data_IF_268722250859
#
_entry.id   IF_268722250859
#
_cell.length_a   1.000
_cell.length_b   1.000
_cell.length_c   1.000
_cell.angle_alpha   90.00
_cell.angle_beta   90.00
_cell.angle_gamma   90.00
#
_symmetry.space_group_name_H-M   'P 1'
#
loop_
_entity.id
_entity.type
_entity.pdbx_description
1 polymer ?
#
# COMPACT_ATOMS: atom_id res chain seq x y z
N UNK A 1 -4.56 2.65 -14.93
CA UNK A 1 -4.91 1.38 -14.66
C UNK A 1 -4.21 0.01 -14.89
N UNK A 2 -3.11 -0.32 -14.45
CA UNK A 2 -1.88 -1.29 -14.92
C UNK A 2 -2.55 -2.64 -14.76
N UNK A 3 -3.31 -2.91 -13.48
CA UNK A 3 -4.04 -4.48 -13.48
C UNK A 3 -5.44 -4.66 -14.87
N UNK A 4 -5.29 -6.27 -14.97
CA UNK A 4 -6.14 -6.53 -15.33
C UNK A 4 -7.33 -7.43 -14.55
N UNK A 5 -7.86 -6.59 -15.30
CA UNK A 5 -9.58 -7.01 -14.64
C UNK A 5 -10.11 -8.67 -14.42
N UNK A 6 -10.37 -9.20 -13.76
CA UNK A 6 -10.88 -10.68 -13.28
C UNK A 6 -11.90 -10.41 -12.71
N UNK A 7 -12.77 -9.51 -12.82
CA UNK A 7 -13.79 -9.76 -12.19
C UNK A 7 -14.89 -10.74 -12.78
N UNK A 8 -15.62 -11.64 -12.09
CA UNK A 8 -16.20 -12.45 -12.14
C UNK A 8 -15.27 -13.96 -13.51
N UNK A 9 -14.21 -14.01 -13.21
CA UNK A 9 -13.18 -14.86 -13.50
C UNK A 9 -12.99 -15.85 -12.32
N UNK A 10 -12.75 -15.65 -11.47
CA UNK A 10 -12.54 -16.49 -10.38
C UNK A 10 -13.73 -16.23 -9.50
N UNK A 11 -14.28 -17.75 -8.74
CA UNK A 11 -15.08 -17.96 -7.67
C UNK A 11 -14.55 -17.20 -6.45
N UNK A 12 -15.63 -16.50 -5.86
CA UNK A 12 -15.06 -16.12 -4.49
C UNK A 12 -14.95 -17.69 -3.47
N UNK A 13 -14.45 -18.48 -2.77
CA UNK A 13 -14.18 -19.26 -1.51
C UNK A 13 -14.28 -18.56 -0.90
N UNK A 14 -15.74 -19.25 0.35
CA UNK A 14 -15.10 -19.59 1.98
C UNK A 14 -14.41 -19.73 2.23
N UNK A 15 -14.02 -19.48 3.66
CA UNK A 15 -12.73 -19.74 4.31
C UNK A 15 -12.62 -21.31 4.63
N UNK A 16 -13.65 -21.81 4.61
CA UNK A 16 -13.67 -23.39 5.05
C UNK A 16 -13.38 -24.30 3.36
N UNK A 17 -13.33 -23.69 2.35
CA UNK A 17 -12.86 -24.34 1.20
C UNK A 17 -11.52 -23.80 0.73
N UNK A 18 -11.23 -22.78 1.18
CA UNK A 18 -9.86 -22.07 0.80
C UNK A 18 -9.10 -22.44 1.67
N UNK A 19 -8.98 -22.79 2.91
CA UNK A 19 -8.22 -23.54 4.00
C UNK A 19 -7.22 -24.52 3.53
N UNK A 20 -7.75 -25.72 2.98
CA UNK A 20 -7.18 -26.90 2.53
C UNK A 20 -6.52 -26.80 1.16
N UNK A 21 -7.10 -25.65 0.10
CA UNK A 21 -5.77 -25.69 -0.91
C UNK A 21 -5.12 -24.45 -0.61
N UNK A 22 -4.81 -23.71 0.53
CA UNK A 22 -3.62 -23.70 1.13
C UNK A 22 -2.63 -24.17 1.98
N UNK A 23 -3.31 -25.25 2.31
CA UNK A 23 -2.88 -26.29 3.09
C UNK A 23 -1.83 -26.99 2.08
N UNK A 24 -2.60 -27.38 0.85
CA UNK A 24 -2.06 -28.00 -0.07
C UNK A 24 -0.91 -27.37 -0.94
N UNK A 25 -0.58 -26.06 -0.55
CA UNK A 25 0.82 -25.51 -1.22
C UNK A 25 0.55 -24.29 -1.95
N UNK A 26 -1.24 -24.08 -2.18
CA UNK A 26 -1.76 -23.05 -3.28
C UNK A 26 -1.42 -21.59 -2.95
N UNK A 27 -0.36 -21.06 -2.77
CA UNK A 27 -0.41 -19.68 -2.77
C UNK A 27 -1.92 -18.70 -2.59
N UNK A 28 -2.29 -18.10 -1.28
CA UNK A 28 -3.22 -17.79 -0.95
C UNK A 28 -3.85 -16.38 -1.88
N UNK A 29 -2.47 -15.66 -2.33
CA UNK A 29 -3.03 -14.57 -3.60
C UNK A 29 -3.79 -14.93 -5.11
N UNK A 30 -3.50 -16.36 -5.14
CA UNK A 30 -4.50 -16.94 -6.18
C UNK A 30 -5.53 -17.35 -6.10
N UNK A 31 -6.14 -16.96 -4.54
CA UNK A 31 -7.64 -17.55 -4.31
C UNK A 31 -8.67 -15.79 -4.04
N UNK A 32 -9.43 -16.07 -4.42
CA UNK A 32 -10.61 -14.64 -3.88
C UNK A 32 -11.48 -15.45 -2.65
N UNK A 33 -11.01 -14.38 -1.85
CA UNK A 33 -12.07 -15.05 -0.38
C UNK A 33 -13.51 -14.39 -0.67
N UNK A 34 -14.56 -15.22 -0.07
CA UNK A 34 -15.55 -14.14 0.07
C UNK A 34 -15.92 -13.31 0.98
N UNK A 35 -15.91 -12.66 0.68
CA UNK A 35 -16.87 -11.17 1.49
C UNK A 35 -17.87 -11.28 2.31
N UNK A 36 -18.31 -11.13 3.15
CA UNK A 36 -19.27 -11.04 3.70
C UNK A 36 -19.62 -9.40 4.17
N UNK A 37 -20.89 -9.07 4.45
CA UNK A 37 -21.58 -8.07 4.46
C UNK A 37 -21.77 -7.78 6.23
N UNK A 38 -21.24 -6.74 6.70
CA UNK A 38 -20.68 -6.66 7.51
C UNK A 38 -22.23 -6.29 8.93
N UNK A 39 -22.70 -7.20 9.91
CA UNK A 39 -23.65 -6.78 10.24
C UNK A 39 -24.06 -5.50 11.13
N UNK A 40 -25.21 -5.23 11.48
CA UNK A 40 -24.87 -3.88 12.27
C UNK A 40 -24.25 -3.47 13.27
N UNK A 41 -24.34 -4.56 14.25
CA UNK A 41 -23.19 -4.37 15.74
C UNK A 41 -21.96 -4.27 15.30
N UNK A 42 -21.12 -4.96 13.72
CA UNK A 42 -19.89 -4.67 13.75
C UNK A 42 -20.07 -3.21 13.13
N UNK A 43 -21.01 -2.59 12.61
CA UNK A 43 -20.55 -1.07 12.08
C UNK A 43 -20.75 -0.15 12.96
N UNK A 44 -21.49 -0.78 14.20
CA UNK A 44 -21.62 0.24 15.97
C UNK A 44 -20.37 0.49 16.19
N UNK A 45 -19.80 -0.97 16.22
CA UNK A 45 -18.38 -0.50 16.62
C UNK A 45 -17.35 0.19 15.93
N UNK A 46 -17.90 0.12 14.02
CA UNK A 46 -16.72 0.75 13.50
C UNK A 46 -16.75 2.09 13.91
N UNK A 47 -18.23 2.66 13.82
CA UNK A 47 -18.12 3.94 13.46
C UNK A 47 -18.00 4.40 15.24
N UNK A 48 -18.11 3.63 16.88
CA UNK A 48 -17.10 3.93 17.32
C UNK A 48 -15.65 4.04 17.56
N UNK A 49 -15.11 3.07 17.06
CA UNK A 49 -13.63 3.32 16.71
C UNK A 49 -13.36 4.61 15.88
N UNK A 50 -14.25 4.89 14.89
CA UNK A 50 -13.79 6.54 14.28
C UNK A 50 -13.92 7.53 14.80
N UNK A 51 -15.16 7.65 16.07
CA UNK A 51 -15.11 8.86 17.20
C UNK A 51 -14.25 8.66 17.92
N UNK A 52 -13.66 7.65 18.75
CA UNK A 52 -12.45 7.45 19.40
C UNK A 52 -11.35 7.75 18.74
N UNK A 53 -10.62 7.61 17.77
CA UNK A 53 -9.66 7.10 17.15
C UNK A 53 -9.22 8.06 15.83
N UNK A 54 -10.05 9.04 15.79
CA UNK A 54 -9.76 9.97 14.43
C UNK A 54 -9.03 10.91 14.88
N UNK A 55 -8.82 11.71 15.91
CA UNK A 55 -8.18 12.59 16.01
C UNK A 55 -6.69 11.81 16.22
N UNK A 56 -6.21 10.99 17.20
CA UNK A 56 -5.02 10.17 17.25
C UNK A 56 -4.52 9.65 16.15
N UNK A 57 -5.49 9.58 15.22
CA UNK A 57 -4.78 8.21 13.63
C UNK A 57 -4.17 10.13 12.84
N UNK A 58 -4.97 11.33 12.95
CA UNK A 58 -4.79 12.28 12.31
C UNK A 58 -3.56 12.97 12.83
N UNK A 59 -3.60 13.23 14.00
CA UNK A 59 -2.08 13.64 14.59
C UNK A 59 -1.24 12.69 13.77
N UNK A 60 -1.14 11.39 13.98
CA UNK A 60 -0.17 10.64 13.15
C UNK A 60 0.14 10.68 11.71
N UNK A 61 -1.13 10.72 11.11
CA UNK A 61 -0.92 11.11 9.70
C UNK A 61 -0.20 12.70 9.53
N UNK A 62 -0.64 13.44 10.62
CA UNK A 62 0.33 14.57 10.09
C UNK A 62 1.54 14.60 10.68
N UNK A 63 2.23 13.70 11.57
CA UNK A 63 3.74 13.42 11.83
C UNK A 63 4.05 13.06 10.87
N UNK A 64 3.94 11.87 10.17
CA UNK A 64 4.63 11.16 9.38
C UNK A 64 4.69 12.00 7.87
N UNK A 65 3.24 13.04 7.54
CA UNK A 65 3.44 13.65 6.88
C UNK A 65 3.99 14.93 6.81
N UNK A 66 4.55 15.57 8.23
CA UNK A 66 5.94 16.65 8.22
C UNK A 66 7.00 16.59 7.85
N UNK A 67 7.25 15.10 8.55
CA UNK A 67 8.47 14.02 7.95
C UNK A 67 8.79 13.83 6.74
N UNK A 68 7.76 13.79 5.95
CA UNK A 68 8.33 13.31 4.48
C UNK A 68 8.45 14.79 3.99
N UNK A 69 7.60 15.42 3.65
CA UNK A 69 7.53 16.97 3.48
C UNK A 69 9.14 17.59 3.77
N UNK A 70 9.60 17.74 4.65
CA UNK A 70 10.86 18.07 5.67
C UNK A 70 11.91 17.69 4.94
N UNK A 71 11.85 15.89 4.48
CA UNK A 71 13.15 15.26 3.88
C UNK A 71 13.11 15.47 2.25
N UNK A 72 11.54 15.33 1.50
CA UNK A 72 11.42 14.98 0.05
C UNK A 72 11.11 16.35 -0.44
N UNK A 73 10.05 17.53 0.22
CA UNK A 73 9.52 18.26 -0.24
C UNK A 73 8.64 18.12 -1.57
N UNK A 74 8.78 19.40 -2.22
CA UNK A 74 7.85 18.72 -3.30
C UNK A 74 8.16 17.93 -4.08
N UNK A 75 9.10 16.86 -3.91
CA UNK A 75 9.92 15.77 -5.02
C UNK A 75 9.61 14.72 -4.16
N UNK A 76 8.38 14.75 -3.35
CA UNK A 76 7.71 13.46 -2.88
C UNK A 76 7.28 12.67 -4.09
N UNK A 77 6.88 11.79 -4.09
CA UNK A 77 6.25 10.71 -4.46
C UNK A 77 5.80 9.59 -3.78
N UNK A 78 4.52 9.39 -3.41
CA UNK A 78 4.01 8.64 -2.29
C UNK A 78 3.29 7.26 -3.18
N UNK A 79 4.16 6.13 -2.58
CA UNK A 79 3.57 4.69 -3.30
C UNK A 79 3.10 3.88 -2.09
N UNK A 80 2.03 3.61 -1.82
CA UNK A 80 1.15 2.94 -0.97
C UNK A 80 1.27 1.70 -1.29
N UNK A 81 1.77 0.80 -0.40
CA UNK A 81 1.79 -0.61 -0.36
C UNK A 81 0.36 -1.50 -0.07
N UNK A 82 -0.62 -1.71 -1.22
CA UNK A 82 -1.87 -2.14 -1.00
C UNK A 82 -2.17 -3.46 -0.41
N UNK A 83 -3.10 -3.35 0.44
CA UNK A 83 -3.85 -2.32 0.36
C UNK A 83 -4.04 -1.48 1.45
N UNK A 84 -3.28 -1.60 2.74
CA UNK A 84 -3.08 -1.25 4.05
C UNK A 84 -2.67 0.29 3.84
N UNK A 85 -2.10 0.29 2.90
CA UNK A 85 -0.85 1.58 2.84
C UNK A 85 -1.65 2.96 1.76
N UNK A 86 -2.94 2.38 1.61
CA UNK A 86 -3.50 3.49 0.39
C UNK A 86 -4.46 4.02 1.33
N UNK A 87 -5.14 3.79 2.06
CA UNK A 87 -5.91 4.87 3.12
C UNK A 87 -4.78 5.67 3.82
N UNK A 88 -3.48 5.29 4.45
CA UNK A 88 -2.44 6.53 4.74
C UNK A 88 -1.90 7.37 4.13
N UNK A 89 -1.34 6.45 2.74
CA UNK A 89 -1.56 7.43 2.01
C UNK A 89 -2.06 9.00 1.31
N UNK A 90 -3.18 8.06 0.84
CA UNK A 90 -4.45 9.43 0.80
C UNK A 90 -4.43 10.05 1.47
N UNK A 91 -4.35 10.14 2.98
CA UNK A 91 -4.49 11.04 4.06
C UNK A 91 -3.24 11.98 3.85
N UNK A 92 -2.06 11.58 4.04
CA UNK A 92 -1.05 12.15 3.88
C UNK A 92 -0.71 13.35 2.81
N UNK A 93 -1.23 12.35 1.75
CA UNK A 93 -1.22 13.56 0.21
C UNK A 93 -2.23 14.73 1.00
N UNK A 94 -3.59 14.21 1.34
CA UNK A 94 -4.75 15.53 1.68
C UNK A 94 -3.96 16.23 2.47
N UNK A 95 -3.69 16.09 3.41
CA UNK A 95 -3.08 17.08 4.76
C UNK A 95 -1.81 18.09 4.00
N UNK A 96 -0.83 17.43 3.07
CA UNK A 96 0.30 17.60 2.33
C UNK A 96 -0.22 18.97 1.81
N UNK A 97 -1.51 18.97 0.52
CA UNK A 97 -2.42 19.04 -0.30
C UNK A 97 -2.96 20.57 0.68
N UNK A 98 -3.37 20.11 2.18
CA UNK A 98 -4.27 21.46 2.35
C UNK A 98 -3.22 22.16 3.26
N UNK A 99 -2.04 21.66 3.79
CA UNK A 99 -1.01 22.49 4.19
C UNK A 99 -0.23 23.64 3.34
N UNK A 100 0.26 22.73 2.93
CA UNK A 100 1.78 23.70 1.58
C UNK A 100 1.09 23.81 0.47
N UNK A 101 -0.27 23.61 0.23
CA UNK A 101 -0.89 23.89 -1.30
C UNK A 101 -0.47 22.75 -2.52
N UNK A 102 0.47 21.90 -1.94
CA UNK A 102 0.85 21.29 -2.94
C UNK A 102 0.51 20.05 -3.49
N UNK A 103 -0.57 19.48 -4.45
CA UNK A 103 -0.70 17.68 -5.05
C UNK A 103 0.32 17.08 -4.86
N UNK A 104 1.26 15.98 -4.15
CA UNK A 104 1.97 14.72 -4.58
C UNK A 104 1.49 13.93 -5.61
N UNK A 105 1.97 13.73 -6.32
CA UNK A 105 1.61 12.36 -6.95
C UNK A 105 1.41 11.10 -5.85
N UNK A 106 0.56 10.18 -6.28
CA UNK A 106 0.33 9.03 -4.94
C UNK A 106 -0.11 8.09 -5.79
N UNK A 107 0.65 6.67 -5.68
CA UNK A 107 0.39 5.64 -6.50
C UNK A 107 -0.14 4.43 -5.51
N UNK A 108 -1.06 2.90 -5.72
CA UNK A 108 -0.80 1.90 -4.87
C UNK A 108 -0.57 1.10 -5.56
N UNK A 109 0.48 0.45 -5.09
CA UNK A 109 0.78 -0.76 -5.93
C UNK A 109 0.76 -2.23 -4.92
N UNK A 110 0.96 -2.98 -5.64
CA UNK A 110 0.34 -4.40 -5.10
C UNK A 110 1.77 -4.87 -4.39
N UNK A 111 1.85 -5.43 -3.24
CA UNK A 111 2.69 -6.87 -2.55
C UNK A 111 2.48 -7.90 -2.14
N UNK A 112 2.82 -8.62 -2.30
CA UNK A 112 2.58 -10.32 -2.20
C UNK A 112 3.92 -10.95 -1.39
N UNK A 113 3.82 -10.91 0.26
CA UNK A 113 4.49 -12.02 0.58
C UNK A 113 5.24 -13.26 -0.28
N UNK A 114 6.21 -13.64 -0.53
CA UNK A 114 7.13 -14.33 -1.01
C UNK A 114 6.92 -14.45 -2.68
N UNK A 115 6.28 -13.47 -3.32
CA UNK A 115 6.45 -12.63 -4.60
C UNK A 115 7.24 -11.71 -4.80
N UNK A 116 7.34 -11.02 -3.88
CA UNK A 116 7.87 -9.12 -3.36
C UNK A 116 6.21 -8.26 -4.51
N UNK A 117 6.77 -6.86 -5.18
CA UNK A 117 6.37 -6.32 -5.41
C UNK A 117 5.70 -5.88 -6.83
N UNK A 118 4.53 -5.24 -7.57
CA UNK A 118 4.59 -5.56 -8.84
C UNK A 118 5.13 -4.38 -9.36
N UNK A 119 6.07 -5.20 -10.44
CA UNK A 119 7.40 -4.76 -11.32
C UNK A 119 6.99 -3.78 -12.10
N UNK A 120 5.75 -4.26 -13.18
CA UNK A 120 5.29 -3.31 -14.16
C UNK A 120 4.75 -2.07 -13.16
N UNK A 121 4.14 -1.83 -12.31
CA UNK A 121 3.92 -0.71 -11.24
C UNK A 121 4.91 0.59 -11.26
N UNK A 122 6.02 -0.23 -10.91
CA UNK A 122 7.31 0.42 -9.83
C UNK A 122 8.03 0.68 -11.21
N UNK A 123 8.12 0.40 -12.59
CA UNK A 123 8.72 0.92 -13.78
C UNK A 123 7.68 1.35 -14.48
N UNK A 124 6.57 1.65 -14.49
CA UNK A 124 5.72 2.77 -14.64
C UNK A 124 6.24 4.27 -13.59
N UNK A 125 6.35 3.79 -12.57
CA UNK A 125 6.44 4.83 -11.64
C UNK A 125 7.83 5.54 -11.92
N UNK A 126 8.76 4.91 -12.13
CA UNK A 126 10.24 5.01 -12.35
C UNK A 126 10.72 6.03 -13.82
N UNK A 127 9.55 5.63 -15.14
CA UNK A 127 9.64 5.94 -15.96
C UNK A 127 9.26 7.63 -15.79
N UNK A 128 8.44 7.90 -14.73
CA UNK A 128 8.04 9.32 -15.01
C UNK A 128 8.42 10.30 -13.04
N UNK A 129 9.01 9.93 -12.38
CA UNK A 129 9.83 10.14 -11.25
C UNK A 129 11.19 9.60 -10.97
N UNK A 130 11.57 10.74 -10.06
CA UNK A 130 13.12 10.06 -9.34
C UNK A 130 13.09 9.08 -8.49
N UNK A 131 13.92 8.10 -8.38
CA UNK A 131 13.82 6.90 -7.28
C UNK A 131 13.70 8.12 -5.81
N UNK A 132 14.96 9.03 -5.82
CA UNK A 132 15.06 9.34 -4.37
C UNK A 132 13.74 10.33 -3.67
N UNK A 133 12.73 10.65 -4.91
CA UNK A 133 11.55 11.14 -4.31
C UNK A 133 10.44 9.91 -3.88
N UNK A 134 10.47 8.87 -4.32
CA UNK A 134 9.73 7.65 -3.71
C UNK A 134 9.98 7.27 -2.20
N UNK A 135 8.73 7.51 -1.82
CA UNK A 135 8.52 7.61 -0.35
C UNK A 135 7.43 6.24 -0.61
N UNK A 136 7.78 4.72 0.13
CA UNK A 136 6.53 3.99 0.20
C UNK A 136 6.14 4.12 1.51
N UNK A 137 4.85 3.47 1.72
CA UNK A 137 3.94 3.91 2.68
C UNK A 137 2.94 2.67 2.93
N UNK A 138 3.40 2.11 3.86
CA UNK A 138 2.37 0.94 4.37
C UNK A 138 1.63 1.16 5.46
N UNK A 139 0.58 1.00 5.53
CA UNK A 139 -0.71 0.89 6.63
C UNK A 139 -0.75 -0.31 7.99
N UNK A 140 0.22 -1.39 7.68
CA UNK A 140 0.37 -2.05 8.50
C UNK A 140 1.39 -2.86 8.86
N UNK A 141 2.39 -2.41 9.62
CA UNK A 141 3.88 -2.60 9.70
C UNK A 141 4.27 -3.49 10.60
N UNK A 142 3.46 -4.31 11.59
CA UNK A 142 3.59 -5.27 12.62
C UNK A 142 4.79 -6.41 12.57
N UNK A 143 4.70 -7.34 12.28
CA UNK A 143 5.71 -8.02 12.28
C UNK A 143 7.44 -7.89 11.50
N UNK A 144 6.98 -6.77 10.65
CA UNK A 144 8.14 -6.43 9.71
C UNK A 144 8.36 -7.49 8.47
N UNK A 145 7.45 -8.75 8.28
CA UNK A 145 7.26 -8.92 6.99
C UNK A 145 6.96 -8.17 5.61
N UNK A 146 6.21 -7.34 5.72
CA UNK A 146 5.83 -6.40 4.31
C UNK A 146 7.13 -5.57 4.57
N UNK A 147 8.40 -4.92 5.21
CA UNK A 147 9.17 -4.37 5.28
C UNK A 147 10.46 -5.28 4.46
N UNK A 148 10.63 -6.58 4.78
CA UNK A 148 11.31 -7.10 4.57
C UNK A 148 10.90 -7.70 3.19
N UNK A 149 9.88 -7.93 2.50
CA UNK A 149 9.06 -8.12 1.22
C UNK A 149 9.68 -6.88 0.30
N UNK A 150 9.53 -5.88 0.88
CA UNK A 150 9.84 -4.65 0.52
C UNK A 150 11.13 -4.35 -0.44
N UNK A 151 11.83 -4.74 1.04
CA UNK A 151 13.31 -4.73 0.70
C UNK A 151 14.08 -5.55 -0.33
N UNK A 152 13.76 -7.13 -0.34
CA UNK A 152 13.92 -7.85 -0.99
C UNK A 152 13.81 -7.63 -2.20
N UNK A 153 12.60 -6.99 -2.55
CA UNK A 153 12.02 -6.50 -4.14
C UNK A 153 13.23 -5.91 -4.23
N UNK A 154 13.17 -4.44 -3.79
CA UNK A 154 13.94 -3.57 -4.33
C UNK A 154 15.67 -3.62 -4.68
N UNK A 155 16.05 -4.94 -3.58
CA UNK A 155 17.47 -5.43 -4.24
C UNK A 155 17.29 -6.03 -5.74
N UNK A 156 16.65 -6.34 -5.68
CA UNK A 156 16.35 -7.38 -7.15
C UNK A 156 15.72 -6.30 -8.51
N UNK A 157 15.68 -5.11 -7.98
CA UNK A 157 15.21 -4.12 -9.08
C UNK A 157 16.24 -3.27 -9.56
N UNK A 158 16.27 -3.61 -10.98
CA UNK A 158 17.48 -2.74 -11.62
C UNK A 158 17.19 -1.34 -12.16
N UNK A 159 17.60 -0.64 -10.40
CA UNK A 159 17.78 0.52 -10.44
C UNK A 159 18.78 1.42 -11.37
N UNK A 160 19.60 0.36 -11.83
CA UNK A 160 20.71 0.91 -12.59
C UNK A 160 20.25 1.62 -14.30
N UNK A 161 18.86 0.84 -14.76
CA UNK A 161 18.46 1.54 -15.84
C UNK A 161 17.80 2.79 -15.45
N UNK A 162 17.22 3.00 -14.02
CA UNK A 162 16.83 4.33 -14.29
C UNK A 162 17.68 5.34 -13.39
N UNK A 163 18.85 5.75 -13.96
CA UNK A 163 19.89 6.24 -13.62
C UNK A 163 20.02 6.63 -11.75
N UNK A 164 19.67 5.59 -11.24
CA UNK A 164 20.44 5.61 -9.40
C UNK A 164 22.04 5.09 -9.56
N UNK A 165 22.58 6.11 -9.43
CA UNK A 165 23.65 5.32 -8.70
C UNK A 165 23.43 4.68 -7.74
N UNK A 166 24.34 3.94 -6.82
CA UNK A 166 24.93 3.21 -5.90
C UNK A 166 26.11 4.03 -5.21
N UNK A 167 26.22 5.17 -4.24
CA UNK A 167 26.63 6.24 -3.80
C UNK A 167 27.02 4.80 -2.45
#
# INVERSE_FOLDING_TARGET
LLLTDITGKLPALPAKEREPLIQSGVHYSELLPAEYEPSPAYFQEYERGLRLWAKPNADAVRTVAEAIWAEKGRGAVLVSLARAGTPAGVLIKRYIRKKYGVSLPHYSISIIVGRGIDRRAMEYILARHSAEGIQFIDGWTGKGMITRTLRSAMEQFPLYEYGIGRD
#
